data_IF_722303065319
#
_entry.id   IF_722303065319
#
_cell.length_a   1.000
_cell.length_b   1.000
_cell.length_c   1.000
_cell.angle_alpha   90.00
_cell.angle_beta   90.00
_cell.angle_gamma   90.00
#
_symmetry.space_group_name_H-M   'P 1'
#
loop_
_entity.id
_entity.type
_entity.pdbx_description
1 polymer ?
#
# COMPACT_ATOMS: atom_id res chain seq x y z
N UNK A 1 19.17 52.25 38.87
CA UNK A 1 19.06 50.50 39.08
C UNK A 1 18.16 50.43 37.90
N UNK A 2 19.37 49.68 36.80
CA UNK A 2 18.53 48.76 35.25
C UNK A 2 18.90 47.51 35.63
N UNK A 3 16.97 46.62 35.64
CA UNK A 3 17.49 45.69 35.93
C UNK A 3 17.24 44.89 34.37
N UNK A 4 18.27 44.49 33.94
CA UNK A 4 18.71 43.86 32.44
C UNK A 4 17.97 42.57 32.78
N UNK A 5 16.94 42.02 31.73
CA UNK A 5 16.41 40.53 31.76
C UNK A 5 16.58 40.06 30.60
N UNK A 6 17.32 39.08 31.21
CA UNK A 6 17.95 37.54 30.72
C UNK A 6 17.14 37.37 29.76
N UNK A 7 16.80 36.92 28.54
CA UNK A 7 15.92 36.46 27.85
C UNK A 7 16.68 34.55 27.65
N UNK A 8 16.65 33.72 27.80
CA UNK A 8 17.11 32.49 27.84
C UNK A 8 16.58 32.08 26.12
N UNK A 9 17.19 32.07 25.75
CA UNK A 9 16.26 31.43 24.13
C UNK A 9 16.98 29.69 24.05
N UNK A 10 15.66 29.29 24.73
CA UNK A 10 15.77 27.82 24.54
C UNK A 10 15.75 27.18 23.05
N UNK A 11 16.87 27.09 22.51
CA UNK A 11 16.94 26.05 21.47
C UNK A 11 16.61 25.02 21.74
N UNK A 12 15.14 24.62 21.33
CA UNK A 12 14.60 23.31 20.93
C UNK A 12 15.37 22.64 20.08
N UNK A 13 16.58 21.75 19.87
CA UNK A 13 16.92 20.90 18.83
C UNK A 13 16.17 20.36 18.79
N UNK A 14 15.15 20.30 17.69
CA UNK A 14 14.09 18.78 17.37
C UNK A 14 15.57 17.53 16.91
N UNK A 15 15.47 16.77 17.60
CA UNK A 15 16.37 15.76 17.55
C UNK A 15 15.94 14.96 16.22
N UNK A 16 16.41 14.73 14.99
CA UNK A 16 15.62 13.65 13.56
C UNK A 16 15.74 12.78 14.42
N UNK A 17 15.14 11.51 14.94
CA UNK A 17 15.36 10.78 15.63
C UNK A 17 15.64 9.26 14.13
N UNK A 18 17.04 9.29 15.09
CA UNK A 18 17.50 8.25 14.12
C UNK A 18 16.89 6.67 14.36
N UNK A 19 16.62 6.36 13.03
CA UNK A 19 15.95 5.11 13.02
C UNK A 19 16.62 3.91 13.33
N UNK A 20 16.19 3.38 14.05
CA UNK A 20 16.51 2.24 15.26
C UNK A 20 16.81 0.71 14.53
N UNK A 21 18.25 0.73 14.20
CA UNK A 21 18.70 -0.58 13.82
C UNK A 21 17.60 -1.85 13.93
N UNK A 22 17.78 -1.91 14.95
CA UNK A 22 16.52 -3.06 16.02
C UNK A 22 15.77 -2.89 14.92
N UNK A 23 14.99 -1.93 14.65
CA UNK A 23 13.88 -1.87 14.04
C UNK A 23 13.70 -1.97 12.68
N UNK A 24 14.57 -1.42 12.11
CA UNK A 24 14.79 -1.91 10.29
C UNK A 24 15.05 -3.54 10.27
N UNK A 25 15.74 -4.19 11.17
CA UNK A 25 15.99 -5.68 11.09
C UNK A 25 14.68 -6.25 11.76
N UNK A 26 13.95 -5.81 12.66
CA UNK A 26 12.26 -6.53 12.56
C UNK A 26 11.76 -5.98 11.41
N UNK A 27 11.60 -5.03 11.03
CA UNK A 27 11.01 -4.74 9.57
C UNK A 27 11.17 -5.72 8.62
N UNK A 28 12.25 -5.74 8.09
CA UNK A 28 12.78 -6.58 7.67
C UNK A 28 12.24 -8.26 7.31
N UNK A 29 12.19 -8.38 8.88
CA UNK A 29 11.87 -9.83 8.39
C UNK A 29 10.24 -10.17 8.64
N UNK A 30 9.16 -8.93 8.78
CA UNK A 30 7.87 -8.66 9.45
C UNK A 30 7.18 -8.49 7.86
N UNK A 31 8.03 -8.05 6.84
CA UNK A 31 7.83 -7.16 5.41
C UNK A 31 7.80 -8.52 4.40
N UNK A 32 8.70 -9.69 5.13
CA UNK A 32 8.57 -10.71 4.04
C UNK A 32 7.42 -11.36 4.01
N UNK A 33 6.53 -11.63 5.08
CA UNK A 33 5.49 -12.35 5.43
C UNK A 33 4.56 -11.34 4.67
N UNK A 34 4.31 -9.96 5.25
CA UNK A 34 3.33 -9.41 4.26
C UNK A 34 3.60 -8.99 3.24
N UNK A 35 4.78 -8.91 2.54
CA UNK A 35 5.27 -9.03 1.13
C UNK A 35 4.29 -10.18 0.25
N UNK A 36 4.62 -11.56 0.76
CA UNK A 36 3.79 -12.68 0.19
C UNK A 36 2.76 -12.96 0.40
N UNK A 37 1.66 -12.17 1.52
CA UNK A 37 0.27 -12.09 1.86
C UNK A 37 -0.95 -11.15 0.73
N UNK A 38 0.13 -9.89 0.24
CA UNK A 38 -0.11 -8.82 -0.29
C UNK A 38 0.29 -9.22 -2.03
N UNK A 39 1.02 -10.28 -2.36
CA UNK A 39 1.39 -10.75 -3.74
C UNK A 39 -0.08 -12.03 -3.93
N UNK A 40 -0.25 -12.64 -2.83
CA UNK A 40 -0.84 -14.18 -3.07
C UNK A 40 -2.50 -13.33 -3.30
N UNK A 41 -2.68 -12.12 -2.69
CA UNK A 41 -3.88 -11.97 -2.70
C UNK A 41 -4.20 -10.69 -4.42
N UNK A 42 -3.36 -10.30 -5.11
CA UNK A 42 -3.19 -9.52 -6.22
C UNK A 42 -3.07 -10.58 -7.29
N UNK A 43 -2.49 -11.51 -6.95
CA UNK A 43 -1.85 -12.59 -7.65
C UNK A 43 -3.07 -13.45 -8.20
N UNK A 44 -4.05 -13.80 -6.98
CA UNK A 44 -5.33 -14.72 -7.02
C UNK A 44 -6.19 -13.93 -7.65
N UNK A 45 -6.22 -12.86 -7.80
CA UNK A 45 -7.47 -11.48 -8.37
C UNK A 45 -7.24 -11.41 -9.46
N UNK A 46 -5.82 -11.16 -10.49
CA UNK A 46 -5.40 -11.30 -11.44
C UNK A 46 -5.09 -12.69 -12.86
N UNK A 47 -5.75 -12.53 -13.54
CA UNK A 47 -5.50 -13.58 -14.45
C UNK A 47 -4.42 -13.46 -15.38
N UNK A 48 -3.16 -14.17 -15.34
CA UNK A 48 -2.06 -14.51 -16.43
C UNK A 48 -0.02 -14.46 -15.41
N UNK A 49 0.83 -14.60 -16.35
CA UNK A 49 2.10 -14.74 -15.17
C UNK A 49 2.02 -13.07 -15.91
N UNK A 50 3.13 -12.86 -15.06
CA UNK A 50 3.25 -11.37 -15.24
C UNK A 50 2.25 -10.23 -15.15
N UNK A 51 0.83 -10.39 -14.79
CA UNK A 51 -0.13 -9.75 -14.53
C UNK A 51 -0.12 -8.50 -13.23
N UNK A 52 0.91 -9.31 -12.31
CA UNK A 52 1.03 -8.50 -10.96
C UNK A 52 2.78 -8.31 -10.83
N UNK A 53 3.74 -7.28 -10.71
CA UNK A 53 4.91 -7.45 -10.12
C UNK A 53 5.02 -7.76 -8.28
N UNK A 54 5.83 -8.16 -8.13
CA UNK A 54 6.20 -8.55 -6.56
C UNK A 54 6.06 -7.23 -5.44
N UNK A 55 5.66 -7.06 -4.07
CA UNK A 55 5.12 -6.11 -3.81
C UNK A 55 7.10 -5.90 -3.40
N UNK A 56 7.37 -4.81 -3.51
CA UNK A 56 8.32 -3.75 -2.72
C UNK A 56 8.02 -3.32 -1.01
N UNK A 57 8.90 -3.33 -0.49
CA UNK A 57 8.85 -2.86 1.13
C UNK A 57 9.66 -2.10 1.91
N UNK A 58 9.12 -0.78 1.77
CA UNK A 58 10.23 0.17 2.63
C UNK A 58 9.83 0.86 4.27
N UNK A 59 10.71 1.37 5.19
CA UNK A 59 10.11 1.63 6.16
C UNK A 59 10.49 2.88 6.31
N UNK A 60 9.63 3.88 5.95
CA UNK A 60 9.42 5.65 6.17
C UNK A 60 9.44 6.23 7.91
N UNK A 61 10.45 6.78 8.09
CA UNK A 61 10.64 7.34 9.53
C UNK A 61 9.36 8.09 9.71
N UNK A 62 9.05 8.59 10.92
CA UNK A 62 7.84 9.13 11.25
C UNK A 62 6.35 8.71 10.30
N UNK A 63 6.44 7.78 9.59
CA UNK A 63 5.34 7.37 8.93
C UNK A 63 5.07 6.28 8.65
N UNK A 64 6.17 4.93 8.94
CA UNK A 64 5.64 3.46 9.42
C UNK A 64 6.37 3.27 7.96
N UNK A 65 5.14 1.45 7.44
CA UNK A 65 5.77 0.56 6.61
C UNK A 65 5.01 1.30 4.92
N UNK A 66 5.54 1.17 4.41
CA UNK A 66 5.22 1.50 2.43
C UNK A 66 5.26 -0.07 1.45
N UNK A 67 4.36 -0.52 1.36
CA UNK A 67 4.61 -1.56 0.29
C UNK A 67 4.16 -0.78 -1.12
N UNK A 68 4.79 -1.10 -2.27
CA UNK A 68 4.77 -0.77 -3.35
C UNK A 68 4.36 -2.09 -4.22
N UNK A 69 3.30 -2.47 -5.41
CA UNK A 69 3.25 -2.93 -6.04
C UNK A 69 2.27 -2.35 -7.19
N UNK A 70 2.86 -3.50 -8.68
CA UNK A 70 1.91 -2.91 -9.78
C UNK A 70 1.23 -3.99 -10.42
N UNK A 71 0.27 -4.21 -10.93
CA UNK A 71 -0.64 -4.83 -11.25
C UNK A 71 -1.50 -4.53 -12.65
N UNK A 72 -2.06 -5.30 -13.53
CA UNK A 72 -2.51 -4.88 -14.78
C UNK A 72 -4.08 -5.75 -14.00
N UNK A 73 -5.12 -5.30 -14.35
CA UNK A 73 -6.46 -6.12 -14.28
C UNK A 73 -7.12 -6.32 -14.98
N UNK A 74 -7.06 -6.25 -16.45
CA UNK A 74 -7.26 -6.71 -17.62
C UNK A 74 -7.26 -8.21 -17.76
N UNK A 75 -7.92 -8.68 -18.30
CA UNK A 75 -8.25 -10.31 -18.89
C UNK A 75 -6.88 -10.50 -19.86
N UNK A 76 -5.95 -11.21 -19.79
CA UNK A 76 -5.07 -11.55 -21.00
C UNK A 76 -5.63 -11.81 -22.00
N UNK A 77 -5.33 -11.10 -23.28
CA UNK A 77 -5.76 -12.06 -24.31
C UNK A 77 -4.88 -12.93 -24.83
N UNK A 78 -5.66 -14.18 -25.03
CA UNK A 78 -5.35 -15.18 -25.68
C UNK A 78 -5.41 -15.41 -27.39
N UNK A 79 -4.79 -15.40 -27.81
CA UNK A 79 -4.89 -15.63 -29.91
C UNK A 79 -5.94 -16.61 -30.09
N UNK A 80 -5.99 -17.74 -28.90
CA UNK A 80 -7.05 -18.97 -29.42
C UNK A 80 -8.43 -18.48 -28.56
N UNK A 81 -8.94 -17.48 -28.36
CA UNK A 81 -10.23 -17.08 -27.34
C UNK A 81 -10.38 -16.01 -28.39
N UNK A 82 -12.09 -15.90 -28.60
CA UNK A 82 -12.30 -14.62 -28.80
C UNK A 82 -12.82 -13.38 -28.00
N UNK A 83 -12.00 -12.71 -28.96
CA UNK A 83 -12.11 -11.24 -28.14
C UNK A 83 -13.59 -10.64 -27.31
N UNK A 84 -12.68 -10.59 -25.99
CA UNK A 84 -13.69 -10.07 -25.01
C UNK A 84 -14.53 -8.31 -25.39
N UNK A 85 -15.56 -8.43 -25.47
CA UNK A 85 -16.08 -7.16 -25.55
C UNK A 85 -15.63 -5.95 -24.28
N UNK A 86 -16.04 -4.65 -24.92
CA UNK A 86 -15.37 -3.66 -23.47
C UNK A 86 -16.60 -3.96 -22.28
N UNK A 87 -17.41 -4.11 -22.89
CA UNK A 87 -18.47 -4.14 -21.69
C UNK A 87 -17.95 -5.51 -20.93
N UNK A 88 -17.79 -6.39 -21.46
CA UNK A 88 -16.81 -7.41 -20.48
C UNK A 88 -15.76 -7.40 -19.59
N UNK A 89 -14.90 -6.99 -20.37
CA UNK A 89 -13.21 -6.42 -19.86
C UNK A 89 -13.62 -5.00 -18.74
N UNK A 90 -14.81 -4.65 -19.30
CA UNK A 90 -15.15 -3.25 -17.94
C UNK A 90 -15.65 -4.27 -16.74
N UNK A 91 -16.24 -5.33 -16.45
CA UNK A 91 -17.16 -5.97 -15.93
C UNK A 91 -15.77 -6.65 -15.13
N UNK A 92 -15.18 -6.91 -15.64
CA UNK A 92 -14.15 -8.37 -15.07
C UNK A 92 -12.99 -7.20 -14.10
N UNK A 93 -12.55 -5.96 -15.18
CA UNK A 93 -11.52 -4.96 -14.38
C UNK A 93 -12.43 -4.66 -12.60
N UNK A 94 -13.60 -4.04 -13.05
CA UNK A 94 -14.35 -3.79 -11.76
C UNK A 94 -14.56 -4.94 -10.55
N UNK A 95 -14.76 -5.90 -10.90
CA UNK A 95 -14.96 -7.32 -10.27
C UNK A 95 -14.02 -7.35 -9.34
N UNK A 96 -12.35 -7.64 -10.22
CA UNK A 96 -10.97 -7.36 -9.83
C UNK A 96 -10.91 -6.53 -8.55
N UNK A 97 -11.06 -5.31 -9.56
CA UNK A 97 -10.75 -4.53 -8.24
C UNK A 97 -11.14 -4.33 -7.25
N UNK A 98 -12.71 -4.25 -7.13
CA UNK A 98 -13.62 -4.65 -6.08
C UNK A 98 -12.64 -6.07 -5.22
N UNK A 99 -12.55 -7.01 -5.73
CA UNK A 99 -12.18 -8.55 -4.76
C UNK A 99 -10.72 -8.06 -3.93
N UNK A 100 -10.13 -7.25 -5.28
CA UNK A 100 -8.40 -6.60 -4.11
C UNK A 100 -8.83 -5.93 -3.41
N UNK A 101 -9.46 -5.01 -3.47
CA UNK A 101 -10.07 -3.99 -2.22
C UNK A 101 -10.38 -4.61 -1.25
N UNK A 102 -11.19 -5.36 -1.03
CA UNK A 102 -12.28 -6.01 0.22
C UNK A 102 -10.62 -7.10 0.55
N UNK A 103 -10.46 -7.79 0.05
CA UNK A 103 -9.16 -8.79 1.17
C UNK A 103 -7.74 -7.95 1.35
N UNK A 104 -7.37 -6.47 0.52
CA UNK A 104 -6.16 -5.95 1.21
C UNK A 104 -6.61 -5.24 2.47
N UNK A 105 -7.65 -4.88 2.42
CA UNK A 105 -8.23 -4.01 3.57
C UNK A 105 -8.74 -4.73 4.91
N UNK A 106 -9.48 -6.22 4.64
CA UNK A 106 -9.16 -7.48 5.31
C UNK A 106 -7.59 -7.68 6.15
N UNK A 107 -6.86 -7.82 5.13
CA UNK A 107 -5.45 -8.04 5.80
C UNK A 107 -5.04 -6.95 6.57
N UNK A 108 -4.76 -5.56 5.92
CA UNK A 108 -4.34 -4.12 6.50
C UNK A 108 -4.95 -4.48 7.84
N UNK A 109 -6.17 -4.70 8.06
CA UNK A 109 -7.02 -4.56 9.91
C UNK A 109 -6.23 -5.94 10.06
N UNK A 110 -6.38 -6.89 10.06
CA UNK A 110 -5.92 -8.15 10.80
C UNK A 110 -4.17 -8.07 11.24
N UNK A 111 -3.58 -7.11 10.32
CA UNK A 111 -1.79 -7.28 10.42
C UNK A 111 -0.99 -5.62 11.21
N UNK A 112 -1.90 -4.70 10.92
CA UNK A 112 -0.94 -3.81 11.12
C UNK A 112 -1.18 -3.80 12.88
N UNK A 113 -2.08 -4.41 13.77
CA UNK A 113 -1.90 -4.27 15.34
C UNK A 113 -0.59 -5.60 15.14
N UNK A 114 -0.50 -6.57 15.37
CA UNK A 114 0.39 -7.54 15.13
C UNK A 114 1.72 -6.99 15.05
N UNK A 115 2.28 -5.97 14.04
CA UNK A 115 3.42 -5.13 13.13
C UNK A 115 4.75 -4.78 14.35
N UNK A 116 5.30 -4.89 14.76
CA UNK A 116 6.12 -4.90 16.38
C UNK A 116 7.21 -3.79 15.49
N UNK A 117 7.33 -3.37 14.14
CA UNK A 117 8.24 -2.51 13.63
C UNK A 117 7.12 -0.94 13.15
N UNK A 118 6.15 -1.14 13.26
CA UNK A 118 5.14 0.12 12.96
C UNK A 118 5.42 0.27 14.60
N UNK A 119 5.86 1.70 14.77
CA UNK A 119 5.49 2.56 16.14
C UNK A 119 3.89 2.53 16.18
N UNK A 120 3.57 2.98 17.51
CA UNK A 120 1.76 3.07 17.43
C UNK A 120 1.15 3.99 16.89
N UNK A 121 1.99 5.40 16.66
CA UNK A 121 1.38 6.27 15.83
C UNK A 121 1.60 6.14 14.10
N UNK A 122 2.33 5.49 13.73
CA UNK A 122 2.29 5.25 12.72
C UNK A 122 0.99 4.23 11.87
N UNK A 123 1.69 3.89 10.09
CA UNK A 123 0.61 3.93 9.45
C UNK A 123 1.54 2.73 9.03
N UNK A 124 0.69 1.79 8.67
CA UNK A 124 0.44 0.65 7.50
C UNK A 124 0.16 1.00 6.20
N UNK A 125 0.95 1.29 5.12
CA UNK A 125 -0.03 1.40 3.82
C UNK A 125 0.28 0.52 2.94
N UNK A 126 -0.61 0.02 1.74
CA UNK A 126 -0.16 -0.20 0.00
C UNK A 126 -0.59 0.86 -0.80
N UNK A 127 0.30 0.71 -1.36
CA UNK A 127 0.07 2.08 -2.83
C UNK A 127 0.12 0.08 -3.98
N UNK A 128 -1.04 0.38 -4.41
CA UNK A 128 -1.29 -0.35 -5.99
C UNK A 128 -1.40 0.35 -7.05
N UNK A 129 -0.33 -0.10 -7.71
CA UNK A 129 -0.22 1.03 -9.11
C UNK A 129 -0.93 0.06 -10.15
N UNK A 130 -2.20 0.81 -10.74
CA UNK A 130 -2.55 0.16 -11.37
C UNK A 130 -2.31 0.25 -13.43
N UNK A 131 -1.69 -0.59 -14.37
CA UNK A 131 -1.32 -0.31 -15.54
C UNK A 131 -2.41 -0.55 -16.38
N UNK A 132 -3.21 0.32 -17.24
CA UNK A 132 -4.04 0.43 -18.15
C UNK A 132 -3.53 -0.10 -19.09
N UNK A 133 -3.80 -0.87 -20.00
CA UNK A 133 -3.42 -1.18 -21.11
C UNK A 133 -3.80 -0.95 -22.69
N UNK A 134 -5.27 -0.83 -22.10
CA UNK A 134 -6.51 -0.33 -23.69
C UNK A 134 -7.47 0.55 -22.62
N UNK A 135 -7.01 1.62 -22.50
CA UNK A 135 -7.62 2.65 -21.62
C UNK A 135 -9.12 3.19 -22.55
N UNK A 136 -9.21 2.45 -24.09
CA UNK A 136 -10.96 2.61 -24.67
C UNK A 136 -11.59 2.02 -24.21
N UNK A 137 -11.16 0.80 -23.56
CA UNK A 137 -12.18 -0.76 -22.83
C UNK A 137 -12.62 -0.21 -20.82
N UNK A 138 -11.71 0.50 -20.31
CA UNK A 138 -11.50 0.70 -19.17
C UNK A 138 -11.11 2.37 -18.97
N UNK A 139 -11.76 3.37 -19.56
CA UNK A 139 -11.05 4.85 -19.43
C UNK A 139 -10.96 5.07 -18.03
N UNK A 140 -11.95 4.76 -16.87
CA UNK A 140 -12.33 5.53 -15.73
C UNK A 140 -11.16 4.71 -14.48
N UNK A 141 -10.48 3.64 -15.00
CA UNK A 141 -9.52 3.03 -14.56
C UNK A 141 -8.57 3.77 -13.45
N UNK A 142 -8.54 3.95 -12.16
CA UNK A 142 -7.32 4.34 -11.64
C UNK A 142 -6.55 3.95 -11.78
N UNK A 143 -5.07 5.12 -11.85
CA UNK A 143 -3.96 4.71 -11.91
C UNK A 143 -2.85 4.11 -10.66
N UNK A 144 -3.51 4.80 -9.60
CA UNK A 144 -3.22 3.62 -8.17
C UNK A 144 -4.47 4.14 -6.75
N UNK A 145 -4.54 2.80 -6.36
CA UNK A 145 -5.10 2.65 -5.01
C UNK A 145 -4.24 2.47 -3.84
N UNK A 146 -4.55 3.49 -2.70
CA UNK A 146 -3.75 3.68 -1.86
C UNK A 146 -4.76 2.89 -0.53
N UNK A 147 -4.19 2.50 -0.16
CA UNK A 147 -4.57 1.89 1.76
C UNK A 147 -4.23 2.31 2.50
N UNK A 148 -4.42 2.74 3.70
CA UNK A 148 -3.59 3.22 4.58
C UNK A 148 -4.53 2.71 5.75
N UNK A 149 -3.82 2.36 6.59
CA UNK A 149 -4.20 2.25 8.20
C UNK A 149 -3.84 2.32 9.02
N UNK A 150 -4.21 2.78 9.94
CA UNK A 150 -2.49 3.86 11.49
C UNK A 150 -3.18 2.81 12.69
N UNK A 151 -2.47 2.42 12.80
CA UNK A 151 -1.63 1.21 14.22
C UNK A 151 -2.36 1.68 15.60
N UNK A 152 -2.76 2.82 16.24
CA UNK A 152 -4.15 3.35 16.64
C UNK A 152 -5.34 3.20 16.54
N UNK A 153 -5.57 2.94 15.40
CA UNK A 153 -7.30 2.94 15.09
C UNK A 153 -7.20 1.73 13.72
N UNK A 154 -6.77 0.16 13.76
CA UNK A 154 -6.67 -0.49 13.05
C UNK A 154 -7.75 -0.84 12.26
N UNK A 155 -9.10 -0.63 13.07
CA UNK A 155 -10.63 -1.28 12.27
C UNK A 155 -10.58 -0.04 11.11
N UNK A 156 -10.01 1.24 10.95
CA UNK A 156 -10.06 1.91 10.09
C UNK A 156 -9.15 1.62 8.85
N UNK A 157 -9.96 1.04 8.11
CA UNK A 157 -9.04 1.73 6.08
C UNK A 157 -8.95 3.04 5.44
N UNK A 158 -8.27 3.81 5.12
CA UNK A 158 -8.26 4.48 4.41
C UNK A 158 -8.21 4.44 3.20
N UNK A 159 -9.47 4.44 1.94
CA UNK A 159 -8.94 3.81 0.59
C UNK A 159 -9.37 5.18 -0.40
N UNK A 160 -7.90 5.38 -0.69
CA UNK A 160 -8.16 6.62 -2.06
C UNK A 160 -7.40 5.64 -3.33
N UNK A 161 -8.39 6.14 -4.44
CA UNK A 161 -8.27 6.07 -5.64
C UNK A 161 -7.86 7.54 -6.52
N UNK A 162 -6.92 7.12 -7.70
CA UNK A 162 -6.30 8.39 -8.40
C UNK A 162 -6.27 8.26 -9.52
#
# INVERSE_FOLDING_TARGET
MKKIALCMLVFTTSALAEVDKAQLDLFKKESVLLRVAIDDIVNASVSGRGAAESAKATYLEGYGALFMLEATLEPTRSPFQSAKTSDEVRKIVTDRRKTIETKLEALLKQRVATLQSVGPTDSLTVVLYLFNSNPVDVPDLPSQIVFTVKKQDPARVNILAF
#
